data_IF_351063893375
#
_entry.id   IF_351063893375
#
_cell.length_a   1.000
_cell.length_b   1.000
_cell.length_c   1.000
_cell.angle_alpha   90.00
_cell.angle_beta   90.00
_cell.angle_gamma   90.00
#
_symmetry.space_group_name_H-M   'P 1'
#
loop_
_entity.id
_entity.type
_entity.pdbx_description
1 polymer ?
#
# COMPACT_ATOMS: atom_id res chain seq x y z
N UNK A 1 1.59 22.21 -8.77
CA UNK A 1 2.21 22.17 -7.76
C UNK A 1 2.44 22.84 -7.08
N UNK A 2 2.15 23.46 -5.80
CA UNK A 2 3.42 24.56 -5.01
C UNK A 2 3.70 24.36 -3.96
N UNK A 3 3.27 22.74 -3.39
CA UNK A 3 4.16 22.34 -2.29
C UNK A 3 3.38 20.52 -2.16
N UNK A 4 3.85 19.89 -0.77
CA UNK A 4 3.88 18.70 -0.72
C UNK A 4 4.10 18.64 0.71
N UNK A 5 3.22 17.14 1.32
CA UNK A 5 3.88 16.60 2.78
C UNK A 5 4.94 15.92 2.73
N UNK A 6 5.46 15.97 3.71
CA UNK A 6 7.07 14.97 4.18
C UNK A 6 7.16 13.73 3.73
N UNK A 7 5.79 13.09 3.75
CA UNK A 7 5.83 11.99 2.75
C UNK A 7 5.94 11.73 1.30
N UNK A 8 5.36 12.49 0.76
CA UNK A 8 5.49 12.90 -1.24
C UNK A 8 7.08 13.20 -1.90
N UNK A 9 7.22 11.53 -1.83
CA UNK A 9 8.98 11.52 -2.25
C UNK A 9 9.00 11.01 -3.56
N UNK A 10 8.05 10.75 -4.31
CA UNK A 10 8.08 10.21 -5.81
C UNK A 10 6.86 10.95 -6.64
N UNK A 11 6.84 11.63 -7.55
CA UNK A 11 8.45 11.07 -8.44
C UNK A 11 9.71 12.41 -8.28
N UNK A 12 10.69 11.63 -8.22
CA UNK A 12 11.90 12.88 -7.79
C UNK A 12 11.59 13.84 -8.46
N UNK A 13 10.72 14.07 -9.44
CA UNK A 13 10.61 15.61 -9.87
C UNK A 13 9.73 16.58 -8.54
N UNK A 14 8.84 16.21 -7.92
CA UNK A 14 8.54 16.74 -7.15
C UNK A 14 9.38 17.27 -5.99
N UNK A 15 10.17 16.43 -5.39
CA UNK A 15 11.17 16.63 -4.69
C UNK A 15 11.72 18.10 -4.25
N UNK A 16 12.54 19.08 -4.60
CA UNK A 16 12.00 20.63 -4.84
C UNK A 16 11.23 21.18 -4.40
N UNK A 17 9.72 20.70 -4.13
CA UNK A 17 8.72 21.26 -4.20
C UNK A 17 8.85 21.53 -2.15
N UNK A 18 8.45 23.08 -1.59
CA UNK A 18 8.00 23.03 0.10
C UNK A 18 7.55 22.11 0.65
N UNK A 19 8.20 21.06 1.69
CA UNK A 19 7.53 20.13 2.37
C UNK A 19 6.45 21.11 3.34
N UNK A 20 5.02 20.72 3.44
CA UNK A 20 4.34 21.54 4.49
C UNK A 20 3.53 21.04 5.88
N UNK A 21 4.66 19.87 6.01
CA UNK A 21 4.46 19.09 7.06
C UNK A 21 3.86 18.00 6.93
N UNK A 22 3.52 16.64 7.91
CA UNK A 22 2.83 15.33 7.52
C UNK A 22 1.94 14.77 8.18
N UNK A 23 1.82 14.06 8.78
CA UNK A 23 0.95 13.42 10.19
C UNK A 23 0.84 13.93 10.95
N UNK A 24 0.34 15.22 11.05
CA UNK A 24 0.20 15.54 12.70
C UNK A 24 0.68 16.70 13.17
N UNK A 25 1.62 17.29 12.20
CA UNK A 25 1.68 18.55 12.20
C UNK A 25 2.16 19.44 10.98
N UNK A 26 0.89 19.25 10.01
CA UNK A 26 0.56 19.93 8.77
C UNK A 26 0.60 22.02 9.02
N UNK A 27 1.67 22.68 8.12
CA UNK A 27 2.06 23.86 8.59
C UNK A 27 0.60 24.62 7.88
N UNK A 28 -0.42 25.23 8.27
CA UNK A 28 -1.60 26.10 7.48
C UNK A 28 -1.05 26.96 7.61
N UNK A 29 -0.23 27.96 7.92
CA UNK A 29 0.31 29.28 7.41
C UNK A 29 1.23 29.04 6.19
N UNK A 30 1.83 28.21 6.09
CA UNK A 30 2.99 27.41 4.92
C UNK A 30 1.92 27.68 3.69
N UNK A 31 0.56 27.10 4.22
CA UNK A 31 -0.21 26.34 3.02
C UNK A 31 -1.00 27.62 2.53
N UNK A 32 -1.10 29.00 3.05
CA UNK A 32 -2.33 30.09 2.87
C UNK A 32 -1.50 31.09 2.54
N UNK A 33 -0.02 30.94 3.07
CA UNK A 33 0.98 31.65 2.16
C UNK A 33 1.34 31.18 0.51
N UNK A 34 1.05 30.36 0.14
CA UNK A 34 1.42 29.75 -1.10
C UNK A 34 0.03 29.74 -1.96
N UNK A 35 -1.19 30.38 -1.51
CA UNK A 35 -1.93 30.63 -2.41
C UNK A 35 -2.94 29.91 -2.80
N UNK A 36 -2.77 28.13 -2.67
CA UNK A 36 -3.10 27.13 -3.66
C UNK A 36 -5.07 27.61 -3.94
N UNK A 37 -5.20 27.10 -5.45
CA UNK A 37 -6.41 26.74 -5.39
C UNK A 37 -7.59 26.00 -4.72
N UNK A 38 -6.95 24.36 -4.33
CA UNK A 38 -6.85 23.43 -3.93
C UNK A 38 -5.93 22.65 -3.08
N UNK A 39 -6.01 22.25 -1.82
CA UNK A 39 -5.23 21.28 -1.01
C UNK A 39 -5.99 19.60 -1.31
N UNK A 40 -5.09 18.39 -1.81
CA UNK A 40 -5.23 17.11 -1.91
C UNK A 40 -5.39 16.96 -0.14
N UNK A 41 -5.78 15.99 0.15
CA UNK A 41 -5.31 15.58 1.99
C UNK A 41 -6.31 13.73 2.01
N UNK A 42 -5.82 13.41 2.77
CA UNK A 42 -6.80 12.43 3.34
C UNK A 42 -7.95 12.73 4.14
N UNK A 43 -9.12 12.11 3.74
CA UNK A 43 -10.49 12.46 4.38
C UNK A 43 -10.14 12.58 6.07
N UNK A 44 -9.67 11.65 6.53
CA UNK A 44 -9.28 11.72 8.48
C UNK A 44 -8.34 13.58 8.37
N UNK A 45 -7.89 14.20 7.81
CA UNK A 45 -6.94 14.88 8.11
C UNK A 45 -7.91 16.15 9.10
N UNK A 46 -7.11 16.80 9.90
CA UNK A 46 -7.60 17.20 10.94
C UNK A 46 -7.73 18.77 10.94
N UNK A 47 -7.06 19.06 9.17
CA UNK A 47 -7.04 20.60 9.33
C UNK A 47 -8.23 21.03 8.38
N UNK A 48 -8.86 20.23 7.64
CA UNK A 48 -9.68 20.00 6.33
C UNK A 48 -10.68 21.44 7.14
N UNK A 49 -11.34 21.48 8.40
CA UNK A 49 -12.09 22.80 8.52
C UNK A 49 -11.46 23.84 8.84
N UNK A 50 -10.38 24.12 9.30
CA UNK A 50 -9.83 25.05 9.53
C UNK A 50 -8.97 25.46 7.68
N UNK A 51 -8.54 24.59 7.30
CA UNK A 51 -8.62 25.05 5.50
C UNK A 51 -9.64 25.86 5.06
N UNK A 52 -10.93 24.96 5.10
CA UNK A 52 -12.36 25.53 4.42
C UNK A 52 -12.52 27.13 5.32
N UNK A 53 -12.49 26.88 6.39
CA UNK A 53 -12.77 28.34 7.04
C UNK A 53 -11.68 29.56 6.32
N UNK A 54 -10.42 28.97 6.11
CA UNK A 54 -9.82 30.21 5.38
C UNK A 54 -10.36 30.38 3.93
N UNK A 55 -10.64 30.55 3.83
CA UNK A 55 -11.50 29.97 2.30
C UNK A 55 -10.49 29.19 1.11
N UNK A 56 -9.96 28.14 1.96
CA UNK A 56 -9.07 27.65 0.64
C UNK A 56 -9.76 26.05 0.63
N UNK A 57 -10.06 25.46 -0.92
CA UNK A 57 -10.99 24.56 -1.42
C UNK A 57 -10.16 23.48 -0.87
N UNK A 58 -10.84 21.91 -0.09
CA UNK A 58 -10.04 21.22 0.34
C UNK A 58 -10.35 19.81 -0.68
N UNK A 59 -9.65 18.94 -0.82
CA UNK A 59 -10.68 17.65 -1.90
C UNK A 59 -10.05 16.36 -1.12
N UNK A 60 -10.70 16.51 -0.23
CA UNK A 60 -10.32 14.51 0.35
C UNK A 60 -10.43 13.30 -0.11
N UNK A 61 -9.46 12.89 -0.18
CA UNK A 61 -9.37 11.26 -0.60
C UNK A 61 -8.81 10.22 0.33
N UNK A 62 -10.19 8.94 0.32
CA UNK A 62 -9.69 7.88 1.27
C UNK A 62 -9.57 6.67 0.31
N UNK A 63 -8.90 5.91 0.30
CA UNK A 63 -8.37 4.73 -0.81
C UNK A 63 -7.55 3.70 0.11
N UNK A 64 -8.91 3.01 -0.06
CA UNK A 64 -8.97 1.59 0.79
C UNK A 64 -8.75 0.61 -0.52
N UNK A 65 -9.45 0.00 -0.94
CA UNK A 65 -9.68 -0.59 -2.17
C UNK A 65 -8.77 -0.23 -3.75
N UNK A 66 -8.42 -1.33 -4.78
CA UNK A 66 -8.49 -0.33 -5.88
C UNK A 66 -9.84 -0.02 -6.64
N UNK A 67 -10.69 -0.18 -6.24
CA UNK A 67 -11.81 0.28 -6.83
C UNK A 67 -12.10 2.00 -6.34
N UNK A 68 -11.44 2.29 -5.29
CA UNK A 68 -11.49 3.80 -4.68
C UNK A 68 -10.30 4.50 -5.18
N UNK A 69 -9.34 3.50 -5.65
CA UNK A 69 -8.08 4.50 -6.26
C UNK A 69 -8.87 4.83 -7.75
N UNK A 70 -9.03 3.69 -8.74
CA UNK A 70 -10.15 3.94 -9.69
C UNK A 70 -11.14 5.28 -9.63
N UNK A 71 -11.91 5.34 -8.56
CA UNK A 71 -12.56 6.45 -8.03
C UNK A 71 -11.64 7.63 -8.29
N UNK A 72 -10.84 7.86 -7.48
CA UNK A 72 -9.99 8.51 -7.08
C UNK A 72 -9.65 9.45 -7.77
N UNK A 73 -8.67 8.42 -9.20
CA UNK A 73 -8.15 9.22 -10.35
C UNK A 73 -9.24 9.98 -11.40
N UNK A 74 -10.80 9.05 -11.18
CA UNK A 74 -11.33 9.75 -12.17
C UNK A 74 -12.18 11.12 -11.57
N UNK A 75 -11.95 11.54 -10.49
CA UNK A 75 -12.50 12.68 -9.19
C UNK A 75 -11.42 13.71 -9.58
N UNK A 76 -10.31 13.10 -9.64
CA UNK A 76 -8.71 13.71 -9.74
C UNK A 76 -8.91 14.34 -11.57
N UNK A 77 -8.78 13.44 -12.74
CA UNK A 77 -9.53 14.20 -13.55
C UNK A 77 -10.47 15.71 -13.66
N UNK A 78 -11.72 15.14 -12.82
CA UNK A 78 -12.62 16.54 -12.67
C UNK A 78 -11.85 17.61 -12.07
N UNK A 79 -11.21 17.56 -11.32
CA UNK A 79 -10.54 18.35 -10.33
C UNK A 79 -9.39 19.21 -10.52
N UNK A 80 -8.51 18.61 -11.75
CA UNK A 80 -7.63 18.71 -12.45
C UNK A 80 -7.62 19.59 -13.46
N UNK A 81 -9.00 19.19 -14.02
CA UNK A 81 -9.06 19.42 -15.25
C UNK A 81 -8.41 18.62 -16.27
N UNK A 82 -7.67 17.12 -15.80
CA UNK A 82 -7.35 16.48 -17.15
C UNK A 82 -7.98 15.34 -17.23
N UNK A 83 -7.61 14.46 -18.33
CA UNK A 83 -7.62 13.28 -18.94
C UNK A 83 -6.75 11.81 -19.01
N UNK A 84 -6.26 11.63 -17.56
CA UNK A 84 -5.31 10.75 -17.73
C UNK A 84 -5.91 9.62 -16.82
N UNK A 85 -6.99 9.76 -16.26
CA UNK A 85 -7.08 8.68 -14.89
C UNK A 85 -7.23 6.78 -15.92
N UNK A 86 -8.19 7.42 -17.04
CA UNK A 86 -8.34 6.12 -17.85
C UNK A 86 -7.17 5.15 -18.02
N UNK A 87 -5.88 6.10 -18.30
CA UNK A 87 -5.05 5.48 -19.18
C UNK A 87 -3.68 5.23 -18.26
N UNK A 88 -4.04 5.77 -17.01
CA UNK A 88 -2.94 5.54 -15.63
C UNK A 88 -3.58 3.80 -14.75
N UNK A 89 -5.43 4.30 -14.91
CA UNK A 89 -5.51 2.60 -14.11
C UNK A 89 -5.53 1.36 -15.40
N UNK A 90 -5.41 1.47 -16.91
CA UNK A 90 -5.13 0.88 -17.44
C UNK A 90 -4.13 0.13 -17.28
N UNK A 91 -2.65 0.86 -17.30
CA UNK A 91 -1.37 0.74 -16.44
C UNK A 91 -1.34 -0.35 -15.81
N UNK A 92 -1.95 0.31 -14.46
CA UNK A 92 -2.25 -0.34 -12.80
C UNK A 92 -2.36 -1.68 -13.63
N UNK A 93 -3.44 -1.77 -14.28
CA UNK A 93 -4.37 -3.36 -14.72
C UNK A 93 -3.24 -4.35 -15.28
N UNK A 94 -2.65 -3.72 -16.36
CA UNK A 94 -1.63 -4.19 -17.11
C UNK A 94 -0.34 -4.47 -16.38
N UNK A 95 0.21 -4.25 -15.52
CA UNK A 95 1.42 -4.65 -14.84
C UNK A 95 0.85 -5.32 -13.91
N UNK A 96 -0.42 -5.87 -13.14
CA UNK A 96 -0.90 -6.46 -12.44
C UNK A 96 -0.95 -8.00 -12.79
N UNK A 97 -1.30 -7.84 -14.67
CA UNK A 97 -1.92 -8.69 -14.96
C UNK A 97 -0.33 -9.46 -15.33
N UNK A 98 0.59 -8.54 -15.56
CA UNK A 98 2.20 -8.99 -16.31
C UNK A 98 2.87 -9.67 -15.18
N UNK A 99 2.21 -9.38 -13.83
CA UNK A 99 2.88 -9.95 -12.54
C UNK A 99 1.92 -11.29 -12.13
N UNK A 100 0.93 -11.32 -12.57
CA UNK A 100 0.61 -13.09 -12.53
C UNK A 100 0.72 -13.93 -13.15
N UNK A 101 1.45 -13.19 -14.37
CA UNK A 101 1.92 -14.40 -15.40
C UNK A 101 3.43 -15.25 -14.88
N UNK A 102 3.89 -14.43 -13.65
CA UNK A 102 5.31 -14.79 -13.49
C UNK A 102 5.01 -15.84 -12.16
N UNK A 103 3.69 -16.21 -11.75
CA UNK A 103 3.75 -16.46 -10.56
C UNK A 103 3.20 -18.24 -11.28
N UNK A 104 3.27 -19.41 -10.43
CA UNK A 104 3.09 -20.89 -10.51
C UNK A 104 1.50 -20.82 -11.38
N UNK A 105 1.01 -21.76 -12.05
CA UNK A 105 -0.05 -21.95 -12.41
C UNK A 105 -1.05 -21.92 -11.27
N UNK A 106 -2.24 -21.66 -11.19
CA UNK A 106 -3.13 -21.03 -10.36
C UNK A 106 -3.75 -22.80 -9.41
N UNK A 107 -3.42 -24.01 -9.80
CA UNK A 107 -3.79 -25.11 -9.12
C UNK A 107 -2.96 -25.54 -7.81
N UNK A 108 -2.25 -24.18 -7.71
CA UNK A 108 -1.81 -24.24 -6.33
C UNK A 108 -1.98 -23.13 -5.56
N UNK A 109 -2.76 -22.98 -4.59
CA UNK A 109 -3.07 -21.60 -3.91
C UNK A 109 -1.67 -21.54 -3.15
N UNK A 110 -1.36 -20.70 -3.39
CA UNK A 110 -0.05 -20.05 -2.45
C UNK A 110 -0.40 -19.41 -1.05
N UNK A 111 -0.83 -19.74 0.03
CA UNK A 111 -0.92 -18.59 1.41
C UNK A 111 -0.39 -17.87 1.66
N UNK A 112 -0.40 -16.55 2.15
CA UNK A 112 0.48 -15.67 2.31
C UNK A 112 -0.78 -14.90 3.32
N UNK A 113 0.90 -14.27 4.02
CA UNK A 113 0.25 -13.34 5.11
C UNK A 113 1.07 -11.76 4.63
N UNK A 114 0.42 -10.54 4.56
CA UNK A 114 1.77 -9.41 4.43
C UNK A 114 0.86 -8.62 5.67
N UNK A 115 1.84 -8.17 6.31
CA UNK A 115 1.94 -7.10 7.24
C UNK A 115 2.56 -5.69 6.99
N UNK A 116 1.70 -4.70 6.73
CA UNK A 116 1.96 -3.31 6.11
C UNK A 116 3.03 -2.60 7.24
N UNK A 117 2.97 -2.97 8.29
CA UNK A 117 3.83 -2.27 9.34
C UNK A 117 4.05 -2.81 10.59
N UNK A 118 5.17 -2.09 11.79
CA UNK A 118 5.89 -2.80 13.21
C UNK A 118 4.59 -2.79 13.90
N UNK A 119 3.54 -2.20 13.67
CA UNK A 119 1.90 -2.13 14.43
C UNK A 119 1.27 -3.11 13.62
N UNK A 120 1.20 -4.72 14.23
CA UNK A 120 0.94 -5.45 13.15
C UNK A 120 0.09 -5.28 12.47
N UNK A 121 -0.56 -4.19 11.39
CA UNK A 121 -1.45 -4.03 10.08
C UNK A 121 -1.51 -5.16 8.87
N UNK A 122 -2.07 -5.80 8.93
CA UNK A 122 -1.82 -6.56 8.05
C UNK A 122 -2.99 -6.17 6.80
N UNK A 123 -2.31 -6.13 5.14
CA UNK A 123 -3.45 -6.34 4.01
C UNK A 123 -4.34 -7.11 4.43
N UNK A 124 -5.53 -6.95 4.52
CA UNK A 124 -7.09 -7.67 4.66
C UNK A 124 -7.26 -7.79 3.02
N UNK A 125 -8.38 -8.87 3.13
CA UNK A 125 -8.55 -8.78 1.49
C UNK A 125 -9.60 -7.98 0.73
N UNK A 126 -9.93 -7.12 1.41
CA UNK A 126 -10.47 -5.64 0.76
C UNK A 126 -9.99 -4.55 0.82
N UNK A 127 -8.81 -4.59 0.96
CA UNK A 127 -7.52 -3.32 0.93
C UNK A 127 -7.16 -3.34 -1.07
N UNK A 128 -6.89 -2.32 -1.15
CA UNK A 128 -5.86 -2.56 -2.36
C UNK A 128 -4.58 -3.44 -2.64
N UNK A 129 -4.31 -3.58 -1.84
CA UNK A 129 -2.94 -4.66 -1.44
C UNK A 129 -3.50 -6.22 -1.68
N UNK A 130 -4.50 -6.48 -0.59
CA UNK A 130 -5.39 -7.67 -0.65
C UNK A 130 -6.17 -8.10 -2.17
N UNK A 131 -6.19 -7.09 -2.72
CA UNK A 131 -6.89 -7.56 -3.77
C UNK A 131 -5.66 -7.66 -5.09
N UNK A 132 -4.74 -6.84 -4.93
CA UNK A 132 -3.76 -7.13 -5.97
C UNK A 132 -3.13 -8.82 -5.41
N UNK A 133 -2.69 -9.02 -3.83
CA UNK A 133 -2.78 -10.89 -4.13
C UNK A 133 -3.50 -11.32 -4.52
N UNK A 134 -4.84 -11.40 -4.38
CA UNK A 134 -6.02 -11.89 -4.87
C UNK A 134 -6.15 -12.20 -6.68
N UNK A 135 -5.44 -11.03 -7.55
CA UNK A 135 -5.17 -10.76 -8.62
C UNK A 135 -3.93 -11.70 -9.07
N UNK A 136 -2.93 -11.96 -8.35
CA UNK A 136 -1.83 -12.28 -7.96
C UNK A 136 -2.36 -14.27 -7.89
N UNK A 137 -2.81 -14.40 -7.74
CA UNK A 137 -4.05 -15.99 -7.91
C UNK A 137 -3.38 -16.43 -6.55
N UNK A 138 -3.09 -15.41 -5.16
CA UNK A 138 -2.98 -16.23 -3.80
C UNK A 138 -3.52 -16.07 -2.63
N UNK A 139 -3.82 -16.68 -1.84
CA UNK A 139 -4.94 -16.88 -1.16
C UNK A 139 -4.51 -15.97 0.34
N UNK A 140 -4.99 -14.90 0.53
CA UNK A 140 -4.32 -13.87 1.38
C UNK A 140 -5.00 -14.97 2.90
N UNK A 141 -4.56 -14.95 3.97
CA UNK A 141 -4.93 -15.48 5.23
C UNK A 141 -6.06 -14.43 6.13
N UNK A 142 -6.06 -13.18 5.93
CA UNK A 142 -6.56 -12.56 6.21
C UNK A 142 -8.30 -12.48 6.09
N UNK A 143 -9.13 -12.86 6.97
CA UNK A 143 -10.67 -13.02 6.43
C UNK A 143 -11.25 -11.46 6.11
N UNK A 144 -12.00 -11.51 5.28
CA UNK A 144 -12.65 -10.27 4.54
C UNK A 144 -13.75 -9.83 5.95
N UNK A 145 -13.79 -10.19 6.85
CA UNK A 145 -14.34 -9.84 7.71
C UNK A 145 -13.81 -8.80 8.72
N UNK A 146 -12.47 -8.61 8.41
CA UNK A 146 -12.04 -7.78 9.23
C UNK A 146 -11.41 -6.72 8.84
N UNK A 147 -12.07 -6.44 7.43
CA UNK A 147 -11.94 -4.72 6.91
C UNK A 147 -10.96 -4.94 6.31
N UNK A 148 -10.00 -4.09 5.56
CA UNK A 148 -8.91 -3.53 5.24
C UNK A 148 -7.52 -3.63 5.50
N UNK A 149 -7.25 -3.03 6.73
CA UNK A 149 -6.64 -3.16 7.29
C UNK A 149 -6.50 -3.39 8.81
N UNK A 150 -6.90 -4.66 9.59
CA UNK A 150 -7.11 -4.90 10.91
C UNK A 150 -5.52 -5.05 11.65
N UNK A 151 -5.64 -4.74 12.73
CA UNK A 151 -4.56 -5.21 13.32
C UNK A 151 -5.03 -6.55 13.94
N UNK A 152 -3.66 -7.19 13.69
CA UNK A 152 -3.53 -8.53 13.62
C UNK A 152 -2.89 -9.26 15.10
N UNK A 153 -3.66 -10.29 15.48
CA UNK A 153 -3.03 -10.89 16.92
C UNK A 153 -1.80 -11.92 16.42
N UNK A 154 -0.35 -12.16 16.65
CA UNK A 154 0.32 -12.47 16.07
C UNK A 154 0.21 -13.83 16.15
N UNK A 155 -0.23 -14.77 17.16
CA UNK A 155 -1.13 -15.97 17.29
C UNK A 155 -2.15 -16.28 16.36
N UNK A 156 -2.55 -15.44 15.54
CA UNK A 156 -3.60 -15.82 14.62
C UNK A 156 -2.69 -16.10 13.10
N UNK A 157 -1.59 -15.48 12.97
CA UNK A 157 -0.66 -15.76 11.72
C UNK A 157 0.07 -17.15 12.07
N UNK A 158 0.32 -17.21 13.89
CA UNK A 158 0.49 -18.93 14.00
C UNK A 158 0.24 -19.89 13.78
N UNK A 159 -1.42 -19.62 14.28
CA UNK A 159 -2.36 -20.87 13.64
C UNK A 159 -2.78 -21.20 12.39
N UNK A 160 -2.55 -19.86 11.36
CA UNK A 160 -3.31 -19.79 9.93
C UNK A 160 -2.21 -20.74 9.21
N UNK A 161 -0.53 -20.49 9.54
CA UNK A 161 0.09 -21.01 8.89
C UNK A 161 0.48 -20.80 7.67
N UNK A 162 0.71 -18.98 7.31
CA UNK A 162 0.73 -19.19 6.07
C UNK A 162 1.98 -19.27 4.94
N UNK A 163 1.93 -20.23 4.40
CA UNK A 163 3.19 -20.47 3.31
C UNK A 163 4.49 -19.74 2.49
N UNK A 164 3.85 -17.61 2.31
CA UNK A 164 4.96 -17.15 2.35
C UNK A 164 4.54 -16.18 3.18
N UNK A 165 5.61 -15.38 3.82
CA UNK A 165 5.14 -14.21 4.83
C UNK A 165 5.40 -12.90 4.28
N UNK A 166 5.45 -11.74 3.99
CA UNK A 166 5.58 -10.54 3.01
C UNK A 166 5.74 -9.93 4.00
N UNK A 167 6.86 -8.92 4.74
CA UNK A 167 7.05 -7.63 5.27
C UNK A 167 8.09 -6.39 5.43
N UNK A 168 7.98 -5.65 5.71
CA UNK A 168 9.06 -4.93 5.67
C UNK A 168 10.60 -5.35 6.48
N UNK A 169 11.39 -4.58 6.12
CA UNK A 169 13.02 -5.02 6.70
C UNK A 169 12.85 -4.33 8.33
N UNK A 170 12.21 -3.30 8.46
CA UNK A 170 11.74 -2.75 9.35
C UNK A 170 11.56 -3.58 10.30
N UNK A 171 10.21 -4.32 10.10
CA UNK A 171 9.02 -5.81 10.69
C UNK A 171 9.97 -7.05 10.89
N UNK A 172 10.77 -7.10 10.16
CA UNK A 172 11.60 -8.14 10.14
C UNK A 172 12.84 -8.36 11.79
N UNK A 173 12.93 -7.59 11.97
CA UNK A 173 13.89 -7.59 12.84
C UNK A 173 12.70 -7.74 13.85
N UNK A 174 11.96 -7.51 14.58
CA UNK A 174 10.64 -7.74 15.61
C UNK A 174 10.13 -9.15 15.78
N UNK A 175 10.24 -9.91 14.30
CA UNK A 175 9.55 -11.47 13.84
C UNK A 175 9.86 -12.38 14.54
N UNK A 176 11.07 -12.19 15.24
CA UNK A 176 12.47 -13.31 15.40
C UNK A 176 12.07 -13.60 17.22
N UNK A 177 11.52 -12.53 17.54
CA UNK A 177 10.91 -12.43 18.77
C UNK A 177 9.39 -12.40 19.37
N UNK A 178 8.41 -12.80 18.40
CA UNK A 178 7.61 -12.84 18.30
C UNK A 178 7.06 -14.49 18.94
N UNK A 179 6.33 -14.55 19.88
CA UNK A 179 5.97 -15.82 20.55
C UNK A 179 5.27 -16.99 19.44
N UNK A 180 5.63 -18.07 19.71
CA UNK A 180 5.06 -19.05 18.22
C UNK A 180 5.72 -18.93 17.17
N UNK A 181 6.05 -18.00 16.37
CA UNK A 181 6.61 -17.85 15.16
C UNK A 181 7.42 -18.48 14.52
N UNK A 182 8.67 -18.98 15.06
CA UNK A 182 9.19 -20.33 15.30
C UNK A 182 8.64 -21.44 14.17
N UNK A 183 7.59 -21.71 14.80
CA UNK A 183 6.63 -22.69 14.39
C UNK A 183 6.40 -22.68 13.17
N UNK A 184 6.20 -21.61 12.51
CA UNK A 184 5.56 -21.57 11.25
C UNK A 184 6.45 -21.87 10.11
N UNK A 185 6.14 -23.10 8.79
CA UNK A 185 6.56 -23.81 8.17
C UNK A 185 7.54 -22.59 7.33
N UNK A 186 6.56 -21.25 6.97
CA UNK A 186 7.66 -20.02 6.12
C UNK A 186 8.96 -19.77 6.48
N UNK A 187 9.11 -19.33 8.45
CA UNK A 187 10.28 -19.35 8.43
C UNK A 187 11.05 -20.37 8.28
N UNK A 188 10.99 -21.67 8.83
CA UNK A 188 11.95 -22.72 8.43
C UNK A 188 12.29 -22.82 7.32
N UNK A 189 11.37 -22.89 6.40
CA UNK A 189 11.69 -23.07 5.30
C UNK A 189 12.39 -21.39 4.56
N UNK A 190 12.80 -20.26 5.01
CA UNK A 190 13.01 -19.08 4.24
C UNK A 190 12.10 -18.70 3.66
N UNK A 191 10.71 -18.70 3.59
CA UNK A 191 9.76 -17.82 2.89
C UNK A 191 9.15 -16.97 3.28
N UNK A 192 10.60 -15.63 3.59
CA UNK A 192 9.69 -14.21 4.10
C UNK A 192 10.25 -13.26 3.23
N UNK A 193 9.36 -13.28 2.54
CA UNK A 193 9.62 -11.58 1.58
C UNK A 193 10.13 -10.44 2.59
N UNK A 194 11.26 -9.86 2.08
CA UNK A 194 11.32 -8.88 2.99
C UNK A 194 12.08 -8.06 1.83
N UNK A 195 11.07 -6.50 1.93
CA UNK A 195 10.62 -5.05 1.15
C UNK A 195 11.94 -4.03 1.92
N UNK A 196 12.40 -3.89 1.19
CA UNK A 196 13.69 -2.51 1.46
C UNK A 196 12.36 -1.27 1.91
N UNK A 197 13.26 -0.22 2.27
CA UNK A 197 12.13 1.19 2.53
C UNK A 197 11.62 1.32 1.40
N UNK A 198 12.09 1.71 0.31
CA UNK A 198 12.08 1.91 -1.24
C UNK A 198 10.43 1.27 -1.57
N UNK A 199 11.19 -0.07 -1.76
CA UNK A 199 9.57 -1.03 -1.96
C UNK A 199 8.51 -0.83 -1.15
N UNK A 200 8.90 -0.59 0.07
CA UNK A 200 7.80 -0.68 1.45
C UNK A 200 6.68 0.77 0.76
N UNK A 201 7.40 1.73 0.39
CA UNK A 201 7.10 3.29 -0.07
C UNK A 201 5.78 2.56 -1.75
N UNK A 202 6.31 1.91 -2.22
CA UNK A 202 5.41 1.38 -3.55
C UNK A 202 4.45 0.60 -3.08
N UNK A 203 4.82 -0.79 -1.89
CA UNK A 203 3.63 -1.82 -1.92
C UNK A 203 3.09 -0.87 -0.64
N UNK A 204 3.08 -0.20 -0.28
CA UNK A 204 1.83 0.39 1.14
C UNK A 204 1.15 1.45 0.85
N UNK A 205 1.62 1.97 -0.48
CA UNK A 205 0.73 4.04 -0.77
C UNK A 205 -0.02 3.16 -2.16
N UNK A 206 -1.55 3.64 -1.90
CA UNK A 206 -2.46 3.19 -3.17
C UNK A 206 -1.82 4.26 -3.99
N UNK A 207 -2.28 4.23 -5.30
CA UNK A 207 -1.56 5.18 -6.65
C UNK A 207 -1.15 4.45 -7.78
N UNK A 208 -0.24 5.67 -8.84
CA UNK A 208 0.05 4.92 -10.20
C UNK A 208 1.12 3.69 -9.91
N UNK A 209 2.05 3.63 -8.68
CA UNK A 209 2.78 2.32 -8.64
C UNK A 209 2.10 1.31 -8.07
N UNK A 210 1.06 0.85 -7.60
CA UNK A 210 -0.25 -0.30 -7.65
C UNK A 210 0.62 -1.53 -8.74
N UNK A 211 0.92 -0.82 -9.68
CA UNK A 211 1.33 -2.51 -10.96
C UNK A 211 2.88 -2.51 -10.57
N UNK A 212 3.59 -2.03 -9.82
CA UNK A 212 4.98 -2.28 -9.84
C UNK A 212 4.87 -2.69 -8.43
N UNK A 213 4.24 -2.35 -7.10
CA UNK A 213 4.14 -3.37 -6.40
C UNK A 213 3.53 -4.87 -6.50
N UNK A 214 2.58 -5.48 -7.33
CA UNK A 214 2.42 -5.88 -7.96
C UNK A 214 3.18 -7.09 -8.53
N UNK A 215 4.28 -6.79 -9.29
CA UNK A 215 5.79 -7.26 -9.09
C UNK A 215 6.56 -7.64 -8.59
N UNK A 216 6.66 -6.41 -7.50
CA UNK A 216 8.05 -6.96 -6.23
C UNK A 216 7.12 -8.09 -5.93
N UNK A 217 5.88 -8.20 -5.48
CA UNK A 217 5.63 -9.48 -4.41
C UNK A 217 5.60 -10.55 -5.60
N UNK A 218 5.45 -10.35 -6.82
CA UNK A 218 5.53 -11.96 -7.83
C UNK A 218 6.82 -12.26 -7.72
N UNK A 219 7.54 -11.41 -7.89
CA UNK A 219 9.02 -11.92 -7.82
C UNK A 219 9.54 -12.56 -6.90
N UNK A 220 9.58 -11.75 -5.64
CA UNK A 220 9.64 -12.24 -4.38
C UNK A 220 9.60 -13.93 -4.26
N UNK A 221 7.80 -14.03 -4.34
CA UNK A 221 7.38 -14.79 -4.29
C UNK A 221 7.93 -15.82 -5.33
N UNK A 222 7.91 -15.75 -6.22
CA UNK A 222 8.93 -17.03 -7.60
C UNK A 222 10.01 -17.13 -6.59
N UNK A 223 10.89 -16.25 -6.18
CA UNK A 223 11.88 -16.62 -5.42
C UNK A 223 11.86 -17.34 -4.64
N UNK A 224 11.37 -17.25 -3.72
CA UNK A 224 11.05 -17.92 -2.07
C UNK A 224 10.29 -19.27 -2.69
N UNK A 225 9.67 -19.54 -3.63
CA UNK A 225 9.04 -20.80 -3.83
C UNK A 225 9.44 -21.71 -4.74
N UNK A 226 10.63 -21.01 -5.43
CA UNK A 226 11.58 -21.97 -6.27
C UNK A 226 13.17 -22.74 -5.48
N UNK A 227 13.30 -22.08 -4.42
CA UNK A 227 14.34 -22.25 -3.95
C UNK A 227 14.21 -23.84 -2.63
N UNK A 228 12.60 -23.96 -2.61
CA UNK A 228 12.40 -25.21 -2.08
C UNK A 228 12.09 -26.25 -2.86
N UNK A 229 12.63 -26.31 -3.55
CA UNK A 229 12.37 -27.59 -4.95
C UNK A 229 14.18 -27.83 -5.08
#
# INVERSE_FOLDING_TARGET
MVGIDSFSNWPKSIQNLPKLGGMGDINIERIVQLKPDVVLLENASPVIARLNGLGISTFALDIKSMRDEERALQKLDVVLGSSESTRVWNQIQQEIMRASKQLPSPEKKISVYFEVNPAPFAAGKNSFIGEILTRLGLVNIIPDSLGPFPKINPEFVVQSKPEVILLTESTVRDIQNRPGWKSIPALAKKRICTFTADQNDILVRPGPRMGEAALIISECIQEKMSLSR
#
